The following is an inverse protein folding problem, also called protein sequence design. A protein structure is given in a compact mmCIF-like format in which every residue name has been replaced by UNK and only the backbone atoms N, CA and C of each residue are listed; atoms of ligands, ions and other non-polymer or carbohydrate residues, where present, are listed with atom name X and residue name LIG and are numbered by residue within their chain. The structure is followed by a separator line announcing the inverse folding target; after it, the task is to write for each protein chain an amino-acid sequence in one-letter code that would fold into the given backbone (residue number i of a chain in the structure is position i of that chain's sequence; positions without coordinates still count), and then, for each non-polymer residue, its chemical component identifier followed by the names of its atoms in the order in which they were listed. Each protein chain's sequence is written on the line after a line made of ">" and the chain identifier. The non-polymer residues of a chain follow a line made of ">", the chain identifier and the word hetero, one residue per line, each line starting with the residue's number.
data_IF_807584124863
#
_entry.id   IF_807584124863
#
_cell.length_a   1.000
_cell.length_b   1.000
_cell.length_c   1.000
_cell.angle_alpha   90.00
_cell.angle_beta   90.00
_cell.angle_gamma   90.00
#
_symmetry.space_group_name_H-M   'P 1'
#
loop_
_entity.id
_entity.type
_entity.pdbx_description
1 polymer ?
#
# COMPACT_ATOMS: atom_id res chain seq x y z
N UNK A 1 -11.67 -12.56 28.75
CA UNK A 1 -11.93 -10.99 28.24
C UNK A 1 -13.43 -11.84 27.47
N UNK A 2 -14.42 -11.57 27.99
CA UNK A 2 -15.47 -12.58 27.02
C UNK A 2 -15.76 -11.00 25.81
N UNK A 3 -15.57 -11.60 25.10
CA UNK A 3 -15.36 -10.97 23.45
C UNK A 3 -17.51 -11.44 23.11
N UNK A 4 -17.88 -9.80 23.28
CA UNK A 4 -19.15 -9.52 23.06
C UNK A 4 -19.43 -9.85 21.78
N UNK A 5 -20.31 -10.98 21.28
CA UNK A 5 -20.44 -11.20 20.03
C UNK A 5 -21.76 -10.68 19.87
N UNK A 6 -21.62 -9.59 19.06
CA UNK A 6 -22.53 -8.14 18.69
C UNK A 6 -22.69 -9.13 17.21
N UNK A 7 -23.77 -9.31 16.97
CA UNK A 7 -24.66 -8.73 16.85
C UNK A 7 -26.14 -8.82 17.77
N UNK A 8 -26.33 -7.67 18.91
CA UNK A 8 -27.75 -7.79 19.78
C UNK A 8 -28.78 -7.95 18.76
N UNK A 9 -29.70 -8.46 19.25
CA UNK A 9 -30.99 -8.62 18.40
C UNK A 9 -31.61 -7.73 17.61
N UNK A 10 -31.46 -6.42 18.22
CA UNK A 10 -32.00 -4.72 17.88
C UNK A 10 -31.72 -4.90 16.32
N UNK A 11 -30.54 -5.29 16.33
CA UNK A 11 -30.05 -4.94 14.87
C UNK A 11 -30.28 -6.29 13.66
N UNK A 12 -30.72 -6.92 14.21
CA UNK A 12 -30.72 -8.51 13.14
C UNK A 12 -31.56 -7.59 12.14
N UNK A 13 -33.42 -7.19 12.54
CA UNK A 13 -34.04 -6.84 11.78
C UNK A 13 -33.86 -5.64 10.67
N UNK A 14 -32.92 -5.10 10.92
CA UNK A 14 -32.07 -3.74 10.04
C UNK A 14 -31.41 -4.32 9.70
N UNK A 15 -30.70 -5.08 9.30
CA UNK A 15 -29.27 -5.97 8.63
C UNK A 15 -30.16 -6.86 7.75
N UNK A 16 -31.08 -7.72 7.68
CA UNK A 16 -32.03 -8.53 7.08
C UNK A 16 -32.97 -7.69 6.24
N UNK A 17 -33.33 -6.98 6.40
CA UNK A 17 -34.15 -5.51 5.62
C UNK A 17 -33.00 -5.11 4.51
N UNK A 18 -31.45 -4.88 4.80
CA UNK A 18 -30.38 -4.45 3.83
C UNK A 18 -30.30 -5.43 3.05
N UNK A 19 -30.64 -7.07 3.76
CA UNK A 19 -29.99 -8.33 2.34
C UNK A 19 -31.04 -7.90 1.81
N UNK A 20 -32.17 -8.48 2.14
CA UNK A 20 -33.31 -8.23 1.37
C UNK A 20 -33.41 -7.48 0.63
N UNK A 21 -32.88 -6.29 0.05
CA UNK A 21 -32.81 -5.20 -0.86
C UNK A 21 -32.17 -5.80 -1.83
N UNK A 22 -31.29 -6.74 -1.86
CA UNK A 22 -30.41 -7.15 -2.53
C UNK A 22 -30.38 -8.99 -3.46
N UNK A 23 -30.99 -9.75 -2.16
CA UNK A 23 -31.35 -11.04 -2.08
C UNK A 23 -32.75 -11.21 -1.61
N UNK A 24 -33.05 -12.20 -2.16
CA UNK A 24 -34.27 -13.17 -1.25
C UNK A 24 -33.55 -14.56 -0.32
N UNK A 25 -34.05 -13.87 0.78
CA UNK A 25 -33.51 -14.48 2.08
C UNK A 25 -34.53 -15.40 2.41
N UNK A 26 -34.07 -16.90 2.63
CA UNK A 26 -34.92 -18.06 2.83
C UNK A 26 -35.02 -17.82 3.81
N UNK A 27 -33.81 -18.53 4.74
CA UNK A 27 -33.49 -18.57 6.49
C UNK A 27 -32.64 -17.88 6.98
N UNK A 28 -32.12 -17.54 8.17
CA UNK A 28 -31.73 -16.98 8.78
C UNK A 28 -31.15 -17.74 10.06
N UNK A 29 -30.04 -17.56 10.16
CA UNK A 29 -29.29 -18.74 11.25
C UNK A 29 -28.41 -17.47 12.35
N UNK A 30 -28.93 -17.81 13.40
CA UNK A 30 -28.12 -16.76 14.53
C UNK A 30 -27.35 -17.53 15.25
N UNK A 31 -26.02 -17.60 15.68
CA UNK A 31 -25.23 -18.72 15.80
C UNK A 31 -24.05 -17.26 16.64
N UNK A 32 -22.92 -17.52 16.78
CA UNK A 32 -21.87 -16.54 16.46
C UNK A 32 -21.91 -15.42 15.89
N UNK A 33 -22.29 -15.72 14.45
CA UNK A 33 -22.54 -14.71 13.35
C UNK A 33 -24.12 -14.95 12.98
N UNK A 34 -24.51 -13.90 12.28
CA UNK A 34 -25.45 -13.69 11.62
C UNK A 34 -25.16 -14.58 10.19
N UNK A 35 -25.91 -15.48 9.74
CA UNK A 35 -26.15 -16.24 8.56
C UNK A 35 -27.39 -16.26 7.63
N UNK A 36 -27.50 -15.35 6.55
CA UNK A 36 -28.16 -14.97 5.66
C UNK A 36 -28.18 -16.40 4.48
N UNK A 37 -29.28 -17.25 4.44
CA UNK A 37 -29.50 -18.13 3.45
C UNK A 37 -30.63 -17.54 2.33
N UNK A 38 -29.51 -17.42 0.84
CA UNK A 38 -30.13 -16.81 -0.30
C UNK A 38 -30.70 -17.37 -1.41
N UNK A 39 -31.63 -17.53 -2.04
CA UNK A 39 -31.85 -18.06 -3.15
C UNK A 39 -30.50 -17.44 -4.54
N UNK A 40 -30.06 -18.29 -5.51
CA UNK A 40 -29.31 -18.02 -6.62
C UNK A 40 -30.28 -17.17 -7.65
N UNK A 41 -29.51 -16.13 -7.72
CA UNK A 41 -29.74 -15.40 -9.40
C UNK A 41 -29.26 -16.41 -10.08
N UNK A 42 -30.09 -16.29 -11.43
CA UNK A 42 -29.83 -17.16 -12.30
C UNK A 42 -28.54 -16.95 -13.21
N UNK A 43 -27.71 -15.81 -12.40
CA UNK A 43 -26.49 -15.32 -13.48
C UNK A 43 -25.56 -14.69 -12.64
N UNK A 44 -24.16 -15.48 -12.58
CA UNK A 44 -23.19 -15.34 -11.51
C UNK A 44 -22.84 -13.79 -11.35
N UNK A 45 -23.34 -13.37 -12.92
CA UNK A 45 -22.54 -11.96 -12.63
C UNK A 45 -23.19 -11.00 -11.92
N UNK A 46 -24.39 -11.15 -12.05
CA UNK A 46 -25.85 -10.59 -11.12
C UNK A 46 -25.16 -10.83 -9.47
N UNK A 47 -25.06 -12.02 -9.32
CA UNK A 47 -24.51 -11.67 -8.11
C UNK A 47 -23.73 -11.12 -7.55
N UNK A 48 -22.86 -11.83 -8.38
CA UNK A 48 -21.05 -10.42 -7.74
C UNK A 48 -21.41 -9.09 -7.71
N UNK A 49 -22.56 -8.66 -8.23
CA UNK A 49 -22.97 -6.70 -8.56
C UNK A 49 -23.14 -6.54 -7.48
N UNK A 50 -24.68 -7.64 -7.19
CA UNK A 50 -25.76 -7.33 -6.30
C UNK A 50 -25.05 -7.77 -4.68
N UNK A 51 -24.09 -8.27 -4.83
CA UNK A 51 -23.16 -8.29 -3.56
C UNK A 51 -22.26 -7.57 -3.20
N UNK A 52 -21.89 -6.60 -4.06
CA UNK A 52 -20.75 -5.29 -3.82
C UNK A 52 -21.34 -4.27 -3.79
N UNK A 53 -22.64 -3.81 -4.11
CA UNK A 53 -23.63 -3.04 -3.75
C UNK A 53 -24.18 -3.48 -1.70
N UNK A 54 -24.56 -4.53 -1.88
CA UNK A 54 -24.42 -5.16 -0.04
C UNK A 54 -23.64 -4.62 0.47
N UNK A 55 -22.77 -4.89 0.08
CA UNK A 55 -20.98 -4.85 0.73
C UNK A 55 -20.86 -3.25 0.68
N UNK A 56 -21.52 -2.59 0.13
CA UNK A 56 -21.59 -1.18 0.43
C UNK A 56 -22.01 -0.25 0.96
N UNK A 57 -23.39 -0.64 1.22
CA UNK A 57 -24.53 0.03 2.13
C UNK A 57 -24.07 -0.90 3.89
N UNK A 58 -24.01 -2.57 3.63
CA UNK A 58 -23.53 -2.57 5.00
C UNK A 58 -21.98 -2.04 5.43
N UNK A 59 -20.92 -1.78 5.19
CA UNK A 59 -20.19 -1.05 5.00
C UNK A 59 -20.43 0.44 5.96
N UNK A 60 -21.44 1.11 5.78
CA UNK A 60 -21.27 2.48 6.50
C UNK A 60 -21.97 2.64 7.82
N UNK A 61 -22.34 1.14 8.61
CA UNK A 61 -22.76 0.88 9.42
C UNK A 61 -21.75 -0.30 10.37
N UNK A 62 -20.62 -0.69 9.72
CA UNK A 62 -19.33 -1.48 10.27
C UNK A 62 -19.99 -2.46 10.32
N UNK A 63 -20.73 -3.33 9.05
CA UNK A 63 -20.41 -4.13 8.47
C UNK A 63 -20.59 -4.47 7.69
N UNK A 64 -19.31 -5.92 7.82
CA UNK A 64 -18.81 -6.79 6.41
C UNK A 64 -19.44 -8.12 6.37
N UNK A 65 -19.54 -8.36 4.49
CA UNK A 65 -20.52 -9.64 4.29
C UNK A 65 -19.50 -10.18 3.46
N UNK A 66 -19.72 -11.38 4.43
CA UNK A 66 -19.20 -12.79 3.31
C UNK A 66 -19.45 -13.66 2.60
N UNK A 67 -19.35 -13.58 1.38
CA UNK A 67 -20.35 -14.76 0.22
C UNK A 67 -19.66 -15.90 0.51
N UNK A 68 -19.74 -17.24 0.94
CA UNK A 68 -19.90 -18.56 0.91
C UNK A 68 -21.04 -19.78 0.18
N UNK A 69 -19.76 -20.47 -0.59
CA UNK A 69 -21.12 -21.67 -1.52
C UNK A 69 -20.70 -22.89 -0.62
N UNK A 70 -21.23 -23.39 0.27
CA UNK A 70 -21.91 -24.36 0.94
C UNK A 70 -22.88 -25.42 0.33
N UNK A 71 -22.14 -26.59 -0.21
CA UNK A 71 -23.65 -27.68 -0.39
C UNK A 71 -24.31 -27.51 -1.23
N UNK A 72 -24.05 -26.72 -2.40
CA UNK A 72 -25.38 -26.08 -3.38
C UNK A 72 -25.48 -24.65 -3.05
N UNK A 73 -25.96 -24.65 -1.21
CA UNK A 73 -26.24 -23.29 -0.92
C UNK A 73 -25.79 -22.31 -1.14
N UNK A 74 -25.94 -21.26 -1.27
CA UNK A 74 -25.00 -19.57 -1.08
C UNK A 74 -25.51 -19.08 0.56
N UNK A 75 -24.57 -18.79 1.05
CA UNK A 75 -24.79 -18.20 2.71
C UNK A 75 -23.58 -16.99 2.31
N UNK A 76 -24.63 -16.14 3.24
CA UNK A 76 -24.11 -14.55 3.50
C UNK A 76 -23.85 -14.37 4.83
N UNK A 77 -22.59 -14.55 5.20
CA UNK A 77 -22.04 -14.45 6.47
C UNK A 77 -21.72 -12.71 6.93
N UNK A 78 -22.35 -12.24 8.14
CA UNK A 78 -22.42 -10.58 8.34
C UNK A 78 -21.76 -10.92 9.69
N UNK A 79 -20.25 -10.18 9.72
CA UNK A 79 -19.69 -9.62 10.86
C UNK A 79 -19.11 -8.50 11.53
N UNK A 80 -19.49 -7.74 12.38
CA UNK A 80 -19.21 -6.08 12.60
C UNK A 80 -17.59 -6.27 12.73
N UNK A 81 -17.56 -5.00 12.16
CA UNK A 81 -15.85 -4.70 12.79
C UNK A 81 -16.38 -3.29 13.45
N UNK A 82 -15.30 -3.16 14.60
CA UNK A 82 -14.84 -1.87 14.92
C UNK A 82 -13.93 -1.43 14.22
N UNK A 83 -14.21 -0.15 13.75
CA UNK A 83 -13.88 0.73 13.25
C UNK A 83 -12.64 1.00 13.87
N UNK A 84 -11.52 0.55 12.69
CA UNK A 84 -9.78 0.80 13.19
C UNK A 84 -9.75 2.05 12.53
N UNK A 85 -9.46 2.57 14.38
CA UNK A 85 -9.29 4.63 13.93
C UNK A 85 -7.72 4.43 13.38
N UNK A 86 -7.57 4.98 12.22
CA UNK A 86 -6.52 5.54 11.89
C UNK A 86 -5.12 6.06 12.69
N UNK A 87 -4.25 5.48 12.71
CA UNK A 87 -3.08 6.31 13.04
C UNK A 87 -2.80 7.81 12.76
N UNK A 88 -2.82 9.21 13.38
CA UNK A 88 -2.87 10.35 13.12
C UNK A 88 -1.92 10.68 11.98
N UNK A 89 -2.48 11.51 11.14
CA UNK A 89 -2.11 12.07 10.09
C UNK A 89 -0.29 12.59 10.04
N UNK A 90 -0.18 13.07 11.95
CA UNK A 90 1.27 13.27 11.69
C UNK A 90 2.42 12.65 12.24
N UNK A 91 2.18 11.49 12.35
CA UNK A 91 2.98 10.27 12.44
C UNK A 91 3.30 9.71 10.89
N UNK A 92 2.88 10.23 9.80
CA UNK A 92 3.34 9.97 8.43
C UNK A 92 4.22 10.97 8.22
N UNK A 93 3.80 12.48 8.67
CA UNK A 93 4.53 13.41 8.22
C UNK A 93 5.99 13.15 9.14
N UNK A 94 6.09 13.13 10.63
CA UNK A 94 7.13 12.75 10.65
C UNK A 94 8.05 11.58 10.51
N UNK A 95 7.05 10.74 10.64
CA UNK A 95 8.17 9.37 8.91
C UNK A 95 8.66 9.80 8.26
N UNK A 96 8.11 10.74 6.99
CA UNK A 96 8.34 10.92 5.57
C UNK A 96 9.57 11.98 6.16
N UNK A 97 9.66 12.98 7.12
CA UNK A 97 10.87 14.13 7.33
C UNK A 97 11.82 13.10 7.93
N UNK A 98 11.86 12.24 8.59
CA UNK A 98 12.94 11.39 9.12
C UNK A 98 13.34 10.79 7.99
N UNK A 99 12.64 10.01 7.26
CA UNK A 99 13.24 9.37 5.72
C UNK A 99 13.74 10.48 5.02
N UNK A 100 13.27 11.17 4.81
CA UNK A 100 13.84 12.24 3.59
C UNK A 100 15.39 12.79 4.40
N UNK A 101 15.59 12.59 5.92
CA UNK A 101 16.48 12.85 6.72
C UNK A 101 18.10 11.68 6.65
N UNK A 102 17.46 10.96 7.08
CA UNK A 102 18.08 9.56 6.58
C UNK A 102 18.54 9.42 5.21
N UNK A 103 18.01 9.17 4.04
CA UNK A 103 18.07 9.24 2.63
C UNK A 103 18.84 10.49 1.70
N UNK A 104 18.57 11.63 2.83
CA UNK A 104 19.55 12.74 2.16
C UNK A 104 21.09 12.26 2.78
N UNK A 105 21.47 11.88 4.27
CA UNK A 105 22.94 11.76 4.62
C UNK A 105 23.23 10.28 3.78
N UNK A 106 22.14 9.53 3.50
CA UNK A 106 23.34 7.98 2.82
C UNK A 106 23.49 8.59 1.17
N UNK A 107 22.62 9.23 0.62
CA UNK A 107 22.97 9.91 -0.72
C UNK A 107 24.25 11.10 -0.63
N UNK A 108 24.44 11.86 0.93
CA UNK A 108 25.68 12.68 1.10
C UNK A 108 27.00 11.84 0.97
N UNK A 109 26.89 10.97 1.77
CA UNK A 109 28.13 9.92 1.38
C UNK A 109 28.72 9.19 0.87
N UNK A 110 27.50 9.05 -0.08
CA UNK A 110 27.98 8.50 -2.17
C UNK A 110 28.94 9.89 -2.28
N UNK A 111 28.83 11.41 -2.00
CA UNK A 111 29.59 11.90 -2.60
C UNK A 111 30.73 13.12 -1.31
N UNK A 112 31.27 11.82 -0.78
CA UNK A 112 32.38 12.07 0.09
C UNK A 112 33.56 11.44 -0.82
N UNK A 113 34.28 12.49 -0.67
CA UNK A 113 35.76 11.92 -1.27
C UNK A 113 36.94 11.14 -0.26
N UNK A 114 37.59 10.35 -1.32
CA UNK A 114 38.68 9.43 0.19
C UNK A 114 39.26 10.39 0.85
N UNK A 115 39.71 10.47 2.00
CA UNK A 115 39.85 11.34 3.46
C UNK A 115 39.18 12.43 3.85
N UNK A 116 38.09 12.42 3.48
CA UNK A 116 37.07 13.65 3.94
C UNK A 116 36.36 12.50 4.91
N UNK A 117 35.91 13.08 6.18
CA UNK A 117 35.22 13.41 7.26
C UNK A 117 34.34 13.00 7.61
N UNK A 118 33.81 13.02 8.85
CA UNK A 118 32.37 13.30 9.08
C UNK A 118 32.04 14.64 9.19
N UNK A 119 32.36 15.60 9.25
CA UNK A 119 32.49 17.10 9.44
C UNK A 119 31.96 17.38 8.04
N UNK A 120 32.60 17.04 6.87
CA UNK A 120 32.29 16.87 5.43
C UNK A 120 31.28 16.43 5.05
N UNK A 121 30.65 15.40 5.61
CA UNK A 121 29.23 14.78 5.10
C UNK A 121 28.24 15.60 5.82
N UNK A 122 27.96 16.56 6.77
CA UNK A 122 27.15 17.81 7.04
C UNK A 122 27.41 19.20 6.44
N UNK A 123 28.33 19.06 5.17
CA UNK A 123 28.84 20.26 4.60
C UNK A 123 27.19 20.14 3.83
N UNK A 124 27.02 21.81 3.81
CA UNK A 124 25.76 21.84 2.95
C UNK A 124 25.55 21.25 0.91
N UNK A 125 27.05 21.40 0.53
CA UNK A 125 26.67 21.27 -1.01
C UNK A 125 26.65 19.29 -0.62
N UNK A 126 27.64 18.46 0.21
CA UNK A 126 27.22 17.03 0.24
C UNK A 126 25.91 16.91 0.35
N UNK A 127 24.79 17.75 1.13
CA UNK A 127 23.73 17.84 2.22
C UNK A 127 22.95 17.87 0.84
N UNK A 128 23.09 18.96 0.12
CA UNK A 128 22.17 19.33 -1.39
C UNK A 128 22.16 18.20 -2.01
N UNK A 129 23.52 17.81 -2.65
CA UNK A 129 23.57 16.80 -3.80
C UNK A 129 23.43 15.68 -2.84
N UNK A 130 23.01 15.23 -1.75
CA UNK A 130 22.76 13.96 -1.44
C UNK A 130 21.00 13.97 -1.50
N UNK A 131 20.23 15.56 -1.46
CA UNK A 131 19.11 14.97 -1.21
C UNK A 131 18.48 15.51 -2.72
N UNK A 132 18.97 16.23 -3.57
CA UNK A 132 18.47 16.45 -4.64
C UNK A 132 19.20 15.03 -5.88
N UNK A 133 19.90 14.23 -5.92
CA UNK A 133 20.78 13.44 -6.78
C UNK A 133 19.91 12.06 -6.21
N UNK A 134 19.58 11.84 -4.90
CA UNK A 134 19.76 10.81 -4.50
C UNK A 134 18.65 10.44 -3.37
N UNK A 135 18.15 10.94 -2.16
CA UNK A 135 16.77 10.99 -1.79
C UNK A 135 15.74 11.85 -2.59
N UNK A 136 15.43 12.46 -3.24
CA UNK A 136 14.22 12.89 -3.90
C UNK A 136 14.24 12.29 -5.14
N UNK A 137 14.96 11.15 -5.88
CA UNK A 137 14.42 10.47 -6.75
C UNK A 137 13.83 9.13 -5.98
N UNK A 138 14.77 9.09 -5.44
CA UNK A 138 14.66 7.93 -4.48
C UNK A 138 13.34 7.61 -4.08
N UNK A 139 12.77 8.86 -3.05
CA UNK A 139 11.37 8.93 -2.60
C UNK A 139 10.51 9.23 -3.80
N UNK A 140 10.88 10.13 -4.84
CA UNK A 140 9.43 9.71 -5.64
C UNK A 140 9.40 8.69 -6.12
N UNK A 141 9.84 7.60 -6.69
CA UNK A 141 9.80 5.99 -7.12
C UNK A 141 8.76 5.27 -5.82
N UNK A 142 9.69 5.33 -4.76
CA UNK A 142 8.81 4.95 -3.42
C UNK A 142 7.60 5.35 -3.22
N UNK A 143 7.09 6.64 -3.13
CA UNK A 143 6.21 8.01 -3.01
C UNK A 143 5.38 7.72 -4.26
N UNK A 144 5.48 7.46 -5.11
CA UNK A 144 4.27 7.18 -6.30
C UNK A 144 3.96 5.34 -6.76
N UNK A 145 4.99 4.93 -6.45
CA UNK A 145 4.59 3.57 -6.11
C UNK A 145 3.34 3.48 -4.93
N UNK A 146 3.71 3.99 -4.07
CA UNK A 146 2.69 3.36 -2.78
C UNK A 146 1.32 4.30 -3.11
N UNK A 147 1.86 5.57 -3.58
CA UNK A 147 0.70 5.96 -4.00
C UNK A 147 -0.39 5.20 -5.14
N UNK A 148 0.00 4.44 -6.24
CA UNK A 148 -0.38 3.94 -7.02
C UNK A 148 -1.55 3.02 -6.54
N UNK A 149 -0.98 2.17 -5.13
CA UNK A 149 -1.53 1.07 -4.97
C UNK A 149 -2.61 1.69 -3.94
N UNK A 150 -2.37 3.26 -3.23
CA UNK A 150 -3.34 3.61 -2.50
C UNK A 150 -4.74 4.49 -3.36
N UNK A 151 -4.09 4.97 -4.48
CA UNK A 151 -5.66 5.19 -4.95
C UNK A 151 -6.16 4.37 -5.90
N UNK A 152 -5.50 3.42 -6.29
CA UNK A 152 -6.79 2.11 -6.61
C UNK A 152 -7.03 1.40 -5.39
N UNK A 153 -6.48 1.14 -4.71
CA UNK A 153 -7.56 0.74 -3.21
C UNK A 153 -8.60 1.76 -3.47
N UNK A 154 -8.57 3.15 -3.42
CA UNK A 154 -9.76 3.97 -2.79
C UNK A 154 -10.48 4.25 -3.85
N UNK A 155 -10.12 3.39 -5.02
CA UNK A 155 -11.21 3.48 -6.68
C UNK A 155 -12.02 2.14 -6.15
N UNK A 156 -11.06 1.39 -5.57
CA UNK A 156 -12.29 -0.03 -5.53
C UNK A 156 -13.37 0.03 -4.55
N UNK A 157 -13.18 1.19 -3.50
CA UNK A 157 -13.81 1.00 -2.41
C UNK A 157 -13.17 0.73 -1.77
N UNK A 158 -11.77 0.37 -1.74
CA UNK A 158 -11.41 -0.46 -0.39
C UNK A 158 -10.22 0.70 0.59
N UNK A 159 -10.39 0.69 2.04
CA UNK A 159 -9.88 1.64 3.04
C UNK A 159 -8.63 1.39 2.66
N UNK A 160 -7.65 2.46 2.81
CA UNK A 160 -5.63 2.40 2.95
C UNK A 160 -5.67 3.37 3.57
N UNK A 161 -4.27 3.25 4.01
CA UNK A 161 -4.00 4.20 4.77
C UNK A 161 -3.06 5.40 3.79
N UNK A 162 -2.49 6.62 4.33
CA UNK A 162 -1.66 7.24 3.11
C UNK A 162 -0.39 6.17 3.54
N UNK A 163 0.71 6.79 2.51
CA UNK A 163 1.99 6.07 2.79
C UNK A 163 3.05 6.15 4.20
N UNK A 164 3.15 5.26 4.91
CA UNK A 164 4.53 5.26 5.76
C UNK A 164 5.58 4.81 5.49
N UNK A 165 6.47 6.23 5.02
CA UNK A 165 7.88 5.88 5.01
C UNK A 165 8.87 5.25 6.13
N UNK A 166 8.99 4.55 5.88
CA UNK A 166 10.20 3.45 7.08
C UNK A 166 11.78 4.04 6.91
N UNK A 167 12.27 4.78 8.09
CA UNK A 167 13.43 5.40 8.05
C UNK A 167 14.80 4.94 8.45
N UNK A 168 15.43 4.25 7.87
CA UNK A 168 16.59 3.47 8.41
C UNK A 168 18.00 4.64 8.24
N UNK A 169 18.53 4.65 8.97
CA UNK A 169 20.16 5.47 9.38
C UNK A 169 20.95 4.90 8.00
N UNK A 170 21.94 5.45 7.61
CA UNK A 170 22.89 5.23 7.10
C UNK A 170 23.59 3.54 7.14
N UNK A 171 23.75 2.68 6.88
CA UNK A 171 24.37 1.57 7.70
C UNK A 171 24.63 0.62 6.33
N UNK A 172 25.88 -0.34 6.78
CA UNK A 172 26.50 -0.93 5.81
C UNK A 172 25.46 -2.08 4.78
N UNK A 173 24.56 -2.68 5.56
CA UNK A 173 23.69 -3.47 4.92
C UNK A 173 22.91 -2.92 3.88
N UNK A 174 21.93 -1.54 4.00
CA UNK A 174 21.14 -0.97 3.65
C UNK A 174 21.53 0.21 3.62
N UNK A 175 22.25 0.72 2.38
CA UNK A 175 23.21 1.91 2.07
C UNK A 175 21.88 2.67 1.65
N UNK A 176 20.57 2.51 1.32
CA UNK A 176 19.59 3.56 0.70
C UNK A 176 18.93 4.44 1.58
N UNK A 177 19.46 4.17 3.22
CA UNK A 177 18.96 5.43 4.11
C UNK A 177 17.44 5.29 4.17
N UNK A 178 16.47 3.90 3.72
CA UNK A 178 14.95 3.66 3.95
C UNK A 178 15.22 2.37 3.98
N UNK A 179 14.06 1.53 4.62
CA UNK A 179 13.39 0.45 4.00
C UNK A 179 12.41 0.16 3.21
N UNK A 180 11.72 1.57 2.69
CA UNK A 180 11.18 1.94 1.88
C UNK A 180 9.80 2.39 2.56
N UNK A 181 8.48 2.64 1.79
CA UNK A 181 7.45 2.80 2.47
C UNK A 181 6.26 1.74 2.06
N UNK A 182 5.41 1.67 3.02
CA UNK A 182 4.20 0.98 2.72
C UNK A 182 2.85 1.24 2.96
N UNK A 183 1.90 0.86 2.38
CA UNK A 183 0.50 1.38 3.46
C UNK A 183 -0.17 0.40 3.63
N UNK A 184 -1.01 0.78 4.70
CA UNK A 184 -1.64 -0.48 5.74
C UNK A 184 -3.00 -0.49 4.93
N UNK A 185 -3.61 -1.79 4.28
CA UNK A 185 -4.95 -1.98 3.95
C UNK A 185 -5.87 -1.75 5.19
N UNK A 186 -6.83 -1.04 5.01
CA UNK A 186 -7.68 -1.49 6.51
C UNK A 186 -8.83 -1.96 6.14
N UNK A 187 -8.67 -2.33 4.95
CA UNK A 187 -10.31 -3.57 4.38
C UNK A 187 -9.61 -4.61 4.08
N UNK A 188 -10.62 -5.53 4.12
CA UNK A 188 -10.44 -6.57 3.01
C UNK A 188 -10.57 -6.70 1.84
N UNK A 189 -9.88 -7.18 1.58
CA UNK A 189 -9.99 -7.08 -0.38
C UNK A 189 -10.97 -8.27 -0.79
N UNK A 190 -12.11 -7.41 -1.56
CA UNK A 190 -13.68 -7.88 -1.21
C UNK A 190 -12.66 -9.34 -2.65
N UNK A 191 -12.52 -9.09 -3.83
CA UNK A 191 -12.38 -10.22 -4.83
C UNK A 191 -10.55 -9.98 -5.76
N UNK A 192 -10.49 -11.30 -6.21
CA UNK A 192 -8.90 -11.53 -6.79
C UNK A 192 -8.81 -10.78 -7.87
N UNK A 193 -9.69 -10.16 -8.43
CA UNK A 193 -9.27 -9.36 -9.59
C UNK A 193 -9.24 -8.25 -8.92
N UNK A 194 -9.64 -7.15 -7.96
CA UNK A 194 -9.41 -6.03 -7.44
C UNK A 194 -8.14 -5.59 -6.82
N UNK A 195 -7.81 -7.43 -6.10
CA UNK A 195 -6.82 -7.78 -5.19
C UNK A 195 -5.36 -7.55 -6.64
N UNK A 196 -5.53 -7.77 -7.66
CA UNK A 196 -4.79 -7.76 -8.77
C UNK A 196 -4.43 -6.54 -9.07
N UNK A 197 -5.51 -5.96 -9.53
CA UNK A 197 -5.51 -4.64 -10.03
C UNK A 197 -4.77 -3.18 -9.12
N UNK A 198 -5.24 -3.68 -7.55
CA UNK A 198 -4.63 -2.80 -6.22
C UNK A 198 -2.87 -3.34 -6.40
N UNK A 199 -2.23 -4.74 -6.38
CA UNK A 199 -1.36 -5.16 -6.35
C UNK A 199 -0.42 -4.95 -7.79
N UNK A 200 -0.71 -4.47 -9.12
CA UNK A 200 0.62 -4.57 -9.94
C UNK A 200 0.02 -2.65 -9.81
N UNK A 201 -0.72 -2.01 -9.75
CA UNK A 201 -0.70 -0.65 -9.60
C UNK A 201 0.54 0.08 -8.94
N UNK A 202 0.92 -0.52 -8.21
CA UNK A 202 2.25 0.90 -8.06
C UNK A 202 3.17 -0.04 -7.93
N UNK A 203 3.77 -1.27 -8.41
CA UNK A 203 4.90 -0.98 -9.34
C UNK A 203 4.93 -0.72 -11.15
N UNK A 204 3.65 -0.36 -11.25
CA UNK A 204 3.61 0.18 -12.33
C UNK A 204 3.54 1.39 -12.70
N UNK A 205 3.45 2.11 -11.19
CA UNK A 205 3.74 4.00 -10.99
C UNK A 205 4.86 4.26 -11.22
N UNK A 206 5.76 3.51 -9.66
CA UNK A 206 6.66 3.51 -9.89
C UNK A 206 7.95 3.08 -11.18
N UNK A 207 7.71 2.44 -11.62
CA UNK A 207 8.52 2.00 -13.09
C UNK A 207 8.47 3.01 -14.12
N UNK A 208 6.97 3.50 -14.21
CA UNK A 208 6.88 4.44 -15.46
C UNK A 208 7.99 5.95 -14.46
N UNK A 209 7.77 6.29 -13.35
CA UNK A 209 9.04 6.88 -12.70
C UNK A 209 10.44 6.76 -12.82
N UNK A 210 10.11 5.69 -12.51
CA UNK A 210 11.88 5.14 -12.88
C UNK A 210 12.28 5.65 -14.40
N UNK A 211 11.77 5.56 -14.96
CA UNK A 211 12.29 5.55 -16.60
C UNK A 211 12.93 6.91 -16.65
N UNK A 212 12.09 7.88 -16.44
CA UNK A 212 12.81 9.87 -16.94
C UNK A 212 13.98 9.91 -15.72
N UNK A 213 13.52 9.57 -14.04
CA UNK A 213 14.81 9.48 -13.44
C UNK A 213 16.01 9.26 -13.94
N UNK A 214 15.79 7.45 -14.36
CA UNK A 214 17.21 6.71 -15.21
C UNK A 214 17.80 7.43 -16.47
N UNK A 215 16.55 8.17 -17.30
CA UNK A 215 17.50 8.99 -18.40
C UNK A 215 18.12 9.83 -18.08
N UNK A 216 17.92 10.93 -16.78
CA UNK A 216 18.39 12.03 -16.46
C UNK A 216 19.68 11.73 -15.46
N UNK A 217 19.54 10.43 -14.81
CA UNK A 217 20.81 9.82 -13.90
C UNK A 217 21.89 9.29 -14.98
N UNK A 218 21.58 9.03 -16.23
CA UNK A 218 22.58 8.05 -17.10
C UNK A 218 23.08 9.27 -17.80
N UNK A 219 21.95 10.43 -18.23
CA UNK A 219 22.63 11.69 -18.64
C UNK A 219 23.75 12.32 -18.18
N UNK A 220 23.47 11.95 -16.77
CA UNK A 220 24.74 12.95 -15.69
C UNK A 220 25.76 12.14 -15.29
N UNK A 221 25.86 10.94 -15.95
CA UNK A 221 26.67 10.11 -15.47
C UNK A 221 28.35 10.26 -16.40
N UNK A 222 29.55 10.35 -15.78
CA UNK A 222 30.84 10.28 -16.06
C UNK A 222 31.13 9.30 -16.30
N UNK A 223 31.65 9.43 -17.46
CA UNK A 223 32.59 8.34 -18.08
C UNK A 223 34.26 7.95 -17.14
N UNK A 224 34.18 6.63 -16.62
CA UNK A 224 35.03 6.96 -16.26
C UNK A 224 36.27 5.62 -16.67
N UNK A 225 37.49 5.71 -16.85
CA UNK A 225 38.25 4.65 -17.55
C UNK A 225 38.30 3.56 -16.99
N UNK A 226 38.41 2.12 -18.03
CA UNK A 226 38.68 0.60 -17.24
C UNK A 226 39.32 0.86 -16.62
N UNK A 227 40.84 1.65 -16.64
CA UNK A 227 41.82 1.37 -15.71
C UNK A 227 41.93 1.78 -14.32
N UNK A 228 40.84 2.78 -14.09
CA UNK A 228 40.50 3.25 -12.99
C UNK A 228 39.64 2.46 -12.42
N UNK A 229 39.02 1.61 -12.63
CA UNK A 229 37.58 0.34 -11.73
C UNK A 229 38.53 -0.63 -11.29
N UNK A 230 38.05 -0.30 -10.05
CA UNK A 230 38.64 -1.85 -8.84
C UNK A 230 38.03 -3.24 -9.38
N UNK A 231 39.21 -3.87 -9.45
CA UNK A 231 38.47 -5.50 -9.81
C UNK A 231 37.53 -5.80 -9.08
N UNK A 232 36.94 -6.15 -9.85
CA UNK A 232 35.61 -7.08 -9.57
C UNK A 232 34.28 -6.05 -9.19
N UNK A 233 34.35 -4.68 -9.55
CA UNK A 233 33.63 -3.92 -9.09
C UNK A 233 32.36 -4.23 -10.77
N UNK A 234 31.08 -3.82 -10.40
CA UNK A 234 29.81 -4.13 -11.57
C UNK A 234 30.38 -3.46 -12.44
N UNK A 235 30.08 -3.60 -13.77
CA UNK A 235 30.16 -3.19 -15.08
C UNK A 235 29.06 -2.56 -15.47
N UNK A 236 28.98 -1.27 -15.75
CA UNK A 236 27.61 -0.81 -16.41
C UNK A 236 28.07 -0.32 -17.45
N UNK A 237 27.49 -0.34 -18.45
CA UNK A 237 27.91 0.13 -20.15
C UNK A 237 27.53 1.26 -20.14
N UNK A 238 28.29 1.73 -21.28
CA UNK A 238 28.17 3.10 -21.77
C UNK A 238 26.92 3.89 -21.23
N UNK A 239 27.44 5.65 -20.99
CA UNK A 239 26.26 6.42 -20.93
C UNK A 239 25.23 6.55 -21.71
N UNK A 240 24.39 7.17 -21.60
CA UNK A 240 23.08 7.81 -23.11
C UNK A 240 23.54 8.17 -23.89
N UNK A 241 24.91 9.43 -23.59
CA UNK A 241 25.15 9.98 -25.20
C UNK A 241 26.44 9.96 -24.86
#
# INVERSE_FOLDING_TARGET
>A
MEWKSYPDESNVEEIKRIVEKYFTVYDVKIEDVIAFFIDLPIDEEILIQRFDFLRQDLKKRNLVPFLRKREGEFIIFIVYRKPIKGRAAWINIALFITTIVTTMLSGALLFLEQGEGWRELFSIDKLLNGLIFFSLPLLAILGIHELGHYFTSRRHGVAASLPFFIPLPPNPILPLGTMGAVISMREPIPDRRKLLDIGVAGPIAGFLVSIPILIIGLSMSSLISLSEIPEGAPLLGDNLF
#
